data_IF_021175856768
#
_entry.id   IF_021175856768
#
_cell.length_a   1.000
_cell.length_b   1.000
_cell.length_c   1.000
_cell.angle_alpha   90.00
_cell.angle_beta   90.00
_cell.angle_gamma   90.00
#
_symmetry.space_group_name_H-M   'P 1'
#
loop_
_entity.id
_entity.type
_entity.pdbx_description
1 polymer ?
#
# COMPACT_ATOMS: atom_id res chain seq x y z
N UNK A 1 -20.06 -28.53 -57.46
CA UNK A 1 -19.17 -28.78 -57.60
C UNK A 1 -17.58 -28.38 -57.26
N UNK A 2 -16.74 -29.05 -57.23
CA UNK A 2 -15.19 -28.64 -56.78
C UNK A 2 -14.87 -28.36 -58.09
N UNK A 3 -13.44 -27.71 -58.14
CA UNK A 3 -12.19 -28.38 -57.90
C UNK A 3 -11.15 -28.11 -57.40
N UNK A 4 -10.77 -28.85 -56.15
CA UNK A 4 -9.20 -29.16 -55.80
C UNK A 4 -8.11 -28.63 -56.77
N UNK A 5 -6.96 -28.15 -56.32
CA UNK A 5 -5.51 -28.42 -56.40
C UNK A 5 -4.43 -27.76 -55.61
N UNK A 6 -3.95 -28.13 -54.97
CA UNK A 6 -2.85 -28.09 -53.88
C UNK A 6 -1.47 -27.70 -55.28
N UNK A 7 -0.98 -27.48 -54.35
CA UNK A 7 1.17 -27.41 -54.75
C UNK A 7 1.69 -26.85 -53.39
N UNK A 8 2.54 -27.31 -52.88
CA UNK A 8 3.86 -27.63 -52.17
C UNK A 8 5.18 -28.00 -52.84
N UNK A 9 6.17 -27.10 -52.39
CA UNK A 9 7.51 -27.38 -52.39
C UNK A 9 8.29 -25.71 -51.53
N UNK A 10 8.70 -25.60 -50.68
CA UNK A 10 10.13 -26.79 -50.19
C UNK A 10 11.40 -26.47 -50.99
N UNK A 11 12.01 -25.89 -49.76
CA UNK A 11 13.74 -26.20 -50.34
C UNK A 11 14.47 -25.39 -51.13
N UNK A 12 15.63 -24.90 -50.08
CA UNK A 12 16.29 -25.31 -48.57
C UNK A 12 17.53 -24.42 -48.50
N UNK A 13 18.37 -24.42 -47.74
CA UNK A 13 19.72 -24.31 -46.94
C UNK A 13 20.89 -23.34 -47.89
N UNK A 14 21.68 -22.54 -47.00
CA UNK A 14 22.43 -22.94 -46.17
C UNK A 14 23.50 -21.61 -45.54
N UNK A 15 24.11 -22.07 -44.51
CA UNK A 15 25.62 -21.50 -43.90
C UNK A 15 26.15 -20.08 -44.36
N UNK A 16 26.90 -19.51 -43.72
CA UNK A 16 28.06 -20.35 -42.97
C UNK A 16 28.35 -19.20 -41.44
N UNK A 17 28.74 -19.42 -40.43
CA UNK A 17 29.82 -18.61 -39.62
C UNK A 17 30.93 -19.38 -39.64
N UNK A 18 32.43 -18.45 -39.52
CA UNK A 18 32.82 -18.14 -38.15
C UNK A 18 33.32 -16.71 -37.91
N UNK A 19 33.69 -16.03 -37.06
CA UNK A 19 35.78 -15.88 -37.12
C UNK A 19 35.45 -15.62 -35.42
N UNK A 20 36.38 -16.58 -34.77
CA UNK A 20 36.99 -15.93 -33.40
C UNK A 20 38.82 -15.07 -34.08
N UNK A 21 38.90 -14.02 -33.20
CA UNK A 21 40.36 -13.98 -32.87
C UNK A 21 40.78 -13.19 -32.09
N UNK A 22 41.33 -13.45 -30.54
CA UNK A 22 42.66 -13.65 -29.52
C UNK A 22 41.99 -12.37 -28.45
N UNK A 23 42.36 -11.83 -27.75
CA UNK A 23 43.23 -12.52 -26.46
C UNK A 23 44.74 -11.30 -26.38
N UNK A 24 44.32 -10.61 -25.23
CA UNK A 24 45.71 -10.49 -24.40
C UNK A 24 45.40 -10.38 -22.74
N UNK A 25 45.62 -10.81 -22.07
CA UNK A 25 46.67 -11.36 -20.93
C UNK A 25 47.08 -10.26 -20.18
N UNK A 26 46.83 -9.96 -19.12
CA UNK A 26 47.98 -9.27 -18.73
C UNK A 26 47.39 -9.58 -16.76
N UNK A 27 48.29 -10.90 -16.32
CA UNK A 27 48.66 -11.33 -14.92
C UNK A 27 50.12 -10.76 -14.28
N UNK A 28 49.51 -10.27 -13.55
CA UNK A 28 50.75 -10.10 -11.89
C UNK A 28 50.53 -9.37 -10.71
N UNK A 29 51.00 -9.12 -9.27
CA UNK A 29 51.14 -10.35 -8.74
C UNK A 29 51.22 -10.05 -7.37
N UNK A 30 50.97 -11.04 -6.59
CA UNK A 30 50.90 -11.19 -5.47
C UNK A 30 52.23 -10.18 -4.72
N UNK A 31 51.69 -9.49 -3.33
CA UNK A 31 52.67 -9.55 -1.98
C UNK A 31 51.85 -8.67 -0.72
N UNK A 32 51.85 -9.91 -0.14
CA UNK A 32 50.99 -10.32 1.55
C UNK A 32 52.77 -9.12 2.65
N UNK A 33 51.98 -7.99 3.29
CA UNK A 33 52.83 -8.06 4.43
C UNK A 33 52.21 -6.99 5.10
N UNK A 34 52.05 -7.47 6.74
CA UNK A 34 51.57 -7.34 7.64
C UNK A 34 51.77 -5.81 8.90
N UNK A 35 51.00 -5.91 10.40
CA UNK A 35 50.13 -4.36 10.42
C UNK A 35 51.46 -3.54 11.44
N UNK A 36 51.10 -2.36 10.70
CA UNK A 36 51.36 -1.40 11.85
C UNK A 36 51.39 -1.24 13.20
N UNK A 37 51.54 -1.52 14.05
CA UNK A 37 51.64 -1.16 15.21
C UNK A 37 52.54 0.49 15.66
N UNK A 38 51.96 1.49 16.43
CA UNK A 38 52.41 2.50 16.44
C UNK A 38 51.74 3.02 17.84
N UNK A 39 52.57 2.92 18.90
CA UNK A 39 52.78 2.74 20.43
C UNK A 39 51.97 4.55 20.80
N UNK A 40 51.92 4.43 21.97
CA UNK A 40 51.48 5.27 23.24
C UNK A 40 52.50 6.95 22.94
N UNK A 41 51.92 7.81 23.24
CA UNK A 41 52.52 8.96 23.85
C UNK A 41 51.76 9.79 24.50
N UNK A 42 51.71 9.78 25.52
CA UNK A 42 51.00 10.44 26.89
C UNK A 42 51.18 12.40 26.69
N UNK A 43 50.59 12.99 26.18
CA UNK A 43 50.55 14.68 26.90
C UNK A 43 49.32 15.08 27.66
N UNK A 44 49.20 15.26 28.69
CA UNK A 44 48.02 16.14 29.63
C UNK A 44 47.89 17.61 28.66
N UNK A 45 46.77 17.99 29.01
CA UNK A 45 46.55 19.12 29.42
C UNK A 45 44.77 19.32 30.50
N UNK A 46 44.67 20.50 30.96
CA UNK A 46 43.45 20.46 31.86
C UNK A 46 41.86 20.80 31.42
N UNK A 47 41.22 19.99 31.87
CA UNK A 47 39.73 20.54 32.30
C UNK A 47 38.79 21.70 31.21
N UNK A 48 37.68 20.57 30.77
CA UNK A 48 36.51 21.41 31.20
C UNK A 48 35.00 20.69 30.91
N UNK A 49 34.61 20.20 32.19
CA UNK A 49 33.35 19.39 32.34
C UNK A 49 31.93 20.30 31.86
N UNK A 50 32.11 20.30 29.87
CA UNK A 50 30.80 20.42 29.93
C UNK A 50 29.43 19.11 30.22
N UNK A 51 28.78 19.71 31.21
CA UNK A 51 27.24 18.98 31.26
C UNK A 51 26.67 18.97 29.71
N UNK A 52 26.55 17.81 28.93
CA UNK A 52 25.87 17.79 27.95
C UNK A 52 24.08 17.32 28.73
N UNK A 53 23.46 18.77 28.59
CA UNK A 53 21.92 18.71 28.79
C UNK A 53 21.53 17.62 27.48
N UNK A 54 21.08 16.28 28.15
CA UNK A 54 20.17 15.41 27.23
C UNK A 54 18.85 16.60 27.13
N UNK A 55 18.58 17.00 26.40
CA UNK A 55 17.11 17.00 25.84
C UNK A 55 16.55 15.78 25.11
N UNK A 56 15.42 15.43 26.34
CA UNK A 56 14.50 14.16 25.73
C UNK A 56 13.73 14.69 24.67
N UNK A 57 13.91 13.64 23.84
CA UNK A 57 13.04 14.09 22.67
C UNK A 57 11.40 14.32 22.95
N UNK A 58 10.95 15.37 22.65
CA UNK A 58 9.63 15.96 22.87
C UNK A 58 8.30 15.28 22.24
N UNK A 59 7.64 14.28 23.36
CA UNK A 59 6.67 13.40 22.92
C UNK A 59 5.38 14.37 22.96
N UNK A 60 5.53 14.75 21.73
CA UNK A 60 4.68 16.28 21.12
C UNK A 60 3.91 15.51 19.78
N UNK A 61 3.36 14.32 19.80
CA UNK A 61 2.10 13.87 18.94
C UNK A 61 0.58 13.23 19.26
N UNK A 62 0.56 12.75 20.58
CA UNK A 62 -0.28 11.94 21.29
C UNK A 62 -1.12 12.56 21.64
N UNK A 63 -1.10 13.71 21.89
CA UNK A 63 -1.88 14.13 23.32
C UNK A 63 -3.45 14.89 23.04
N UNK A 64 -3.49 15.00 22.01
CA UNK A 64 -4.29 16.29 21.48
C UNK A 64 -6.05 15.25 20.95
N UNK A 65 -6.10 14.10 20.80
CA UNK A 65 -7.01 12.98 20.73
C UNK A 65 -8.26 12.80 21.93
N UNK A 66 -8.05 14.18 23.06
CA UNK A 66 -9.36 13.46 23.78
C UNK A 66 -10.70 13.94 23.72
N UNK A 67 -10.72 14.87 22.33
CA UNK A 67 -12.31 15.35 22.28
C UNK A 67 -12.47 15.58 20.76
N UNK A 68 -11.68 14.83 20.31
CA UNK A 68 -12.07 14.37 18.51
C UNK A 68 -13.29 13.27 18.39
N UNK A 69 -14.74 13.80 18.06
CA UNK A 69 -15.85 12.75 17.84
C UNK A 69 -15.28 11.62 17.19
N UNK A 70 -15.42 10.02 17.41
CA UNK A 70 -15.49 9.14 16.76
C UNK A 70 -16.59 8.21 16.46
N UNK A 71 -16.61 7.37 15.36
CA UNK A 71 -17.33 6.03 15.41
C UNK A 71 -16.23 5.09 15.37
N UNK A 72 -17.57 3.79 16.12
CA UNK A 72 -16.50 2.31 16.50
C UNK A 72 -17.03 1.31 15.51
N UNK A 73 -16.23 0.76 14.95
CA UNK A 73 -16.43 -0.72 14.49
C UNK A 73 -16.86 -1.57 15.19
N UNK A 74 -18.31 -1.74 15.46
CA UNK A 74 -19.11 -2.50 16.21
C UNK A 74 -18.69 -3.95 16.66
N UNK A 75 -18.01 -4.42 15.81
CA UNK A 75 -17.67 -6.15 16.04
C UNK A 75 -16.41 -6.48 17.56
N UNK A 76 -15.91 -4.81 17.26
CA UNK A 76 -14.37 -5.09 17.75
C UNK A 76 -13.99 -4.14 18.84
N UNK A 77 -14.92 -2.92 18.36
CA UNK A 77 -14.89 -1.73 19.56
C UNK A 77 -14.06 -0.68 19.23
N UNK A 78 -13.27 -0.96 18.30
CA UNK A 78 -12.38 -0.15 17.66
C UNK A 78 -12.97 1.37 17.04
N UNK A 79 -11.77 2.42 17.62
CA UNK A 79 -12.51 3.77 17.11
C UNK A 79 -12.31 4.45 16.16
N UNK A 80 -12.81 5.30 15.32
CA UNK A 80 -11.70 5.83 14.16
C UNK A 80 -12.32 7.76 14.43
N UNK A 81 -11.63 8.49 14.34
CA UNK A 81 -12.30 9.72 14.37
C UNK A 81 -12.58 10.45 13.21
N UNK A 82 -13.80 10.81 13.51
CA UNK A 82 -14.97 11.32 12.38
C UNK A 82 -14.26 12.40 11.36
N UNK A 83 -12.86 12.81 11.51
CA UNK A 83 -11.98 13.40 11.13
C UNK A 83 -10.43 13.70 11.47
N UNK A 84 -9.75 14.20 10.19
CA UNK A 84 -8.29 13.81 10.26
C UNK A 84 -7.60 15.79 10.62
N UNK A 85 -6.93 15.74 10.82
CA UNK A 85 -5.55 16.62 11.24
C UNK A 85 -6.06 17.38 10.02
N UNK A 86 -5.42 16.66 8.71
CA UNK A 86 -5.62 16.96 7.55
C UNK A 86 -7.39 17.43 6.54
N UNK A 87 -8.00 17.25 7.44
CA UNK A 87 -9.19 17.66 6.87
C UNK A 87 -10.17 16.46 6.54
N UNK A 88 -9.81 15.65 5.81
CA UNK A 88 -10.54 14.24 5.60
C UNK A 88 -11.57 14.00 6.31
N UNK A 89 -12.67 13.40 6.22
CA UNK A 89 -13.82 13.07 7.01
C UNK A 89 -14.14 11.41 6.67
N UNK A 90 -13.97 10.88 8.23
CA UNK A 90 -14.74 9.43 7.94
C UNK A 90 -16.03 8.95 7.26
N UNK A 91 -15.89 8.13 5.63
CA UNK A 91 -17.03 7.94 4.87
C UNK A 91 -17.50 6.45 5.62
N UNK A 92 -16.71 5.67 6.50
CA UNK A 92 -17.51 4.20 6.60
C UNK A 92 -16.16 3.62 7.51
N UNK A 93 -16.47 3.04 8.64
CA UNK A 93 -15.82 1.74 9.12
C UNK A 93 -16.12 0.44 8.82
N UNK A 94 -15.52 -0.44 8.76
CA UNK A 94 -15.50 -1.89 8.05
C UNK A 94 -14.42 -2.82 8.70
N UNK A 95 -14.69 -4.21 8.88
CA UNK A 95 -13.88 -5.43 9.43
C UNK A 95 -13.31 -5.97 8.53
N UNK A 96 -12.13 -6.29 8.28
CA UNK A 96 -11.78 -6.95 7.33
C UNK A 96 -11.86 -8.67 8.19
N UNK A 97 -12.16 -9.75 7.69
CA UNK A 97 -12.65 -11.02 8.52
C UNK A 97 -11.75 -12.15 7.16
N UNK A 98 -11.24 -13.25 7.75
CA UNK A 98 -11.28 -14.07 6.82
C UNK A 98 -10.75 -15.57 7.26
N UNK A 99 -11.75 -16.47 6.75
CA UNK A 99 -12.08 -17.86 7.38
C UNK A 99 -10.59 -18.67 7.21
N UNK A 100 -10.72 -19.31 8.52
CA UNK A 100 -9.08 -20.13 8.94
C UNK A 100 -9.56 -21.20 8.69
N UNK A 101 -9.53 -22.30 8.43
CA UNK A 101 -10.37 -23.87 8.99
C UNK A 101 -11.62 -23.84 9.94
N UNK A 102 -12.19 -23.14 8.55
CA UNK A 102 -14.16 -23.06 8.86
C UNK A 102 -15.02 -21.88 9.94
N UNK A 103 -13.27 -21.25 10.70
CA UNK A 103 -13.64 -19.85 12.10
C UNK A 103 -13.00 -19.11 11.74
N UNK A 104 -14.14 -17.83 11.51
CA UNK A 104 -13.87 -16.68 11.11
C UNK A 104 -13.18 -16.01 11.72
N UNK A 105 -11.88 -15.22 11.58
CA UNK A 105 -11.33 -14.83 12.38
C UNK A 105 -10.90 -13.19 11.94
N UNK A 106 -11.21 -12.05 12.96
CA UNK A 106 -11.54 -10.76 13.05
C UNK A 106 -9.75 -9.94 12.78
N UNK A 107 -9.09 -9.87 11.04
CA UNK A 107 -7.86 -9.46 11.16
C UNK A 107 -7.58 -8.12 11.70
N UNK A 108 -8.00 -6.98 11.30
CA UNK A 108 -8.31 -5.68 11.57
C UNK A 108 -9.47 -4.87 11.08
N UNK A 109 -9.89 -3.84 11.71
CA UNK A 109 -10.84 -2.58 11.80
C UNK A 109 -10.45 -1.62 10.56
N UNK A 110 -11.01 -1.06 10.04
CA UNK A 110 -10.86 0.32 9.18
C UNK A 110 -11.99 1.02 8.84
N UNK A 111 -10.97 2.01 8.58
CA UNK A 111 -11.97 3.20 8.57
C UNK A 111 -11.65 3.90 6.97
N UNK A 112 -12.69 4.33 6.08
CA UNK A 112 -12.29 4.93 5.04
C UNK A 112 -12.21 6.50 5.16
N UNK A 113 -11.18 6.97 4.60
CA UNK A 113 -11.45 8.58 4.84
C UNK A 113 -10.78 9.21 3.10
N UNK A 114 -11.67 10.42 3.50
CA UNK A 114 -11.53 11.09 1.87
C UNK A 114 -11.97 12.38 2.56
N UNK A 115 -11.34 13.51 1.01
CA UNK A 115 -11.96 14.54 1.17
C UNK A 115 -13.25 14.86 0.45
N UNK A 116 -14.10 15.09 1.19
CA UNK A 116 -15.84 15.15 0.89
C UNK A 116 -15.56 16.50 0.06
N UNK A 117 -15.24 17.46 0.10
CA UNK A 117 -15.38 18.38 -1.47
C UNK A 117 -15.18 18.49 -2.33
N UNK A 118 -13.92 17.63 -2.44
CA UNK A 118 -13.65 17.25 -4.27
C UNK A 118 -14.43 15.94 -4.44
N UNK A 119 -14.88 15.10 -3.60
CA UNK A 119 -15.64 14.05 -4.14
C UNK A 119 -16.78 14.67 -4.27
N UNK A 120 -17.37 15.67 -3.69
CA UNK A 120 -19.06 16.32 -4.11
C UNK A 120 -18.74 16.85 -5.75
N UNK A 121 -17.25 17.50 -5.55
CA UNK A 121 -17.54 18.09 -7.13
C UNK A 121 -17.61 17.13 -8.04
N UNK A 122 -16.42 16.02 -7.86
CA UNK A 122 -15.92 14.67 -8.78
C UNK A 122 -17.49 13.99 -8.95
N UNK A 123 -18.25 14.00 -7.96
CA UNK A 123 -19.67 13.29 -8.31
C UNK A 123 -20.74 14.14 -8.92
N UNK A 124 -20.65 15.65 -8.32
CA UNK A 124 -21.86 16.08 -9.29
C UNK A 124 -21.46 16.25 -10.58
N UNK A 125 -20.13 16.69 -10.90
CA UNK A 125 -19.84 16.63 -12.39
C UNK A 125 -19.87 15.32 -13.44
N UNK A 126 -19.59 14.14 -12.57
CA UNK A 126 -19.89 12.83 -13.04
C UNK A 126 -21.60 12.13 -12.85
N UNK A 127 -22.34 12.53 -11.95
CA UNK A 127 -23.06 12.13 -11.80
C UNK A 127 -24.67 12.82 -12.06
N UNK A 128 -25.66 12.76 -13.10
CA UNK A 128 -26.02 14.40 -13.20
C UNK A 128 -27.54 14.12 -12.89
N UNK A 129 -27.79 12.93 -11.66
CA UNK A 129 -29.02 13.44 -11.16
C UNK A 129 -28.71 12.56 -9.61
N UNK A 130 -28.97 13.11 -8.41
CA UNK A 130 -28.88 12.33 -7.65
C UNK A 130 -29.35 11.31 -7.47
N UNK A 131 -29.12 9.54 -7.34
CA UNK A 131 -29.98 8.58 -7.35
C UNK A 131 -29.99 8.19 -6.14
N UNK A 132 -31.19 7.51 -5.48
CA UNK A 132 -32.08 7.09 -4.35
C UNK A 132 -30.78 6.35 -3.82
N UNK A 133 -30.03 5.71 -3.99
CA UNK A 133 -29.20 4.79 -3.64
C UNK A 133 -27.91 4.60 -4.40
N UNK A 134 -26.70 4.61 -3.67
CA UNK A 134 -25.60 4.19 -4.38
C UNK A 134 -25.13 3.29 -5.52
N UNK A 135 -25.08 3.47 -6.52
CA UNK A 135 -24.71 3.17 -7.57
C UNK A 135 -23.59 2.49 -8.11
N UNK A 136 -23.28 1.27 -8.64
CA UNK A 136 -21.85 0.79 -9.43
C UNK A 136 -21.09 1.98 -10.05
N UNK A 137 -22.04 2.58 -10.53
CA UNK A 137 -21.28 3.71 -11.48
C UNK A 137 -20.32 4.83 -10.48
N UNK A 138 -21.28 5.09 -9.16
CA UNK A 138 -20.97 5.87 -8.33
C UNK A 138 -19.54 5.53 -7.60
N UNK A 139 -19.30 4.32 -7.05
CA UNK A 139 -18.07 3.73 -6.71
C UNK A 139 -16.79 3.50 -7.80
N UNK A 140 -17.46 3.45 -8.95
CA UNK A 140 -16.40 3.19 -9.71
C UNK A 140 -15.86 4.51 -10.42
N UNK A 141 -16.83 5.40 -10.00
CA UNK A 141 -16.43 6.68 -10.26
C UNK A 141 -14.88 7.24 -9.24
N UNK A 142 -15.10 6.72 -8.03
CA UNK A 142 -14.56 6.99 -6.78
C UNK A 142 -13.08 6.13 -6.73
N UNK A 143 -13.05 5.15 -7.41
CA UNK A 143 -12.18 3.95 -7.68
C UNK A 143 -11.28 4.39 -8.53
N UNK A 144 -11.67 5.03 -10.22
CA UNK A 144 -11.17 5.76 -10.80
C UNK A 144 -10.61 6.88 -11.07
N UNK A 145 -10.93 7.80 -10.15
CA UNK A 145 -10.41 8.96 -9.49
C UNK A 145 -9.30 9.47 -8.77
N UNK A 146 -8.68 10.25 -8.79
CA UNK A 146 -7.32 10.80 -8.07
C UNK A 146 -7.51 11.96 -7.24
N UNK A 147 -8.74 11.53 -6.71
CA UNK A 147 -9.01 12.09 -5.26
C UNK A 147 -8.36 11.43 -4.18
N UNK A 148 -7.83 12.51 -3.36
CA UNK A 148 -7.05 11.58 -2.39
C UNK A 148 -7.91 11.29 -1.05
N UNK A 149 -7.48 10.01 -0.77
CA UNK A 149 -8.24 9.30 -0.04
C UNK A 149 -7.60 8.45 0.71
N UNK A 150 -7.31 7.99 2.39
CA UNK A 150 -6.95 7.06 3.25
C UNK A 150 -7.66 5.88 3.98
N UNK A 151 -7.05 5.06 3.92
CA UNK A 151 -7.71 3.95 5.19
C UNK A 151 -7.20 3.77 5.54
N UNK A 152 -7.50 3.57 7.03
CA UNK A 152 -6.66 3.58 8.30
C UNK A 152 -7.07 2.01 8.78
N UNK A 153 -5.99 0.79 9.28
CA UNK A 153 -6.16 -0.10 9.39
C UNK A 153 -5.51 -0.42 10.69
N UNK A 154 -6.31 -1.22 11.62
CA UNK A 154 -5.98 -1.02 12.85
C UNK A 154 -6.29 -2.40 13.42
N UNK A 155 -4.84 -3.16 13.70
CA UNK A 155 -4.82 -4.72 13.73
C UNK A 155 -5.29 -5.17 15.20
N UNK A 156 -6.25 -6.04 14.59
CA UNK A 156 -7.22 -7.02 15.88
C UNK A 156 -6.26 -8.52 16.19
N UNK A 157 -6.12 -8.82 15.08
CA UNK A 157 -5.75 -10.44 15.41
C UNK A 157 -4.14 -10.49 15.49
N UNK A 158 -3.82 -10.78 17.06
CA UNK A 158 -2.99 -10.92 17.65
C UNK A 158 -1.62 -11.72 16.98
N UNK A 159 -1.36 -12.64 16.24
CA UNK A 159 -0.53 -13.59 15.25
C UNK A 159 -0.37 -13.01 14.07
N UNK A 160 -0.88 -12.16 13.80
CA UNK A 160 -0.23 -11.16 12.70
C UNK A 160 0.70 -10.65 12.24
N UNK A 161 1.68 -11.15 11.20
CA UNK A 161 3.44 -11.07 10.51
C UNK A 161 3.04 -9.95 9.86
N UNK A 162 4.30 -9.10 9.54
CA UNK A 162 4.19 -7.79 8.02
C UNK A 162 4.48 -9.26 6.94
N UNK A 163 4.95 -10.55 7.11
CA UNK A 163 5.05 -11.60 5.97
C UNK A 163 3.15 -11.79 5.54
N UNK A 164 2.66 -11.89 6.42
CA UNK A 164 0.75 -12.23 6.24
C UNK A 164 0.44 -11.00 6.28
N UNK A 165 0.46 -10.06 6.20
CA UNK A 165 0.44 -8.58 5.57
C UNK A 165 0.48 -8.54 4.04
N UNK A 166 1.86 -8.46 4.02
CA UNK A 166 2.54 -8.59 2.52
C UNK A 166 1.67 -8.99 1.56
N UNK A 167 1.54 -10.65 2.13
CA UNK A 167 0.97 -11.89 1.07
C UNK A 167 -0.74 -11.68 0.96
N UNK A 168 -1.83 -10.80 2.25
CA UNK A 168 -2.56 -10.29 2.38
C UNK A 168 -2.72 -9.10 1.04
N UNK A 169 -1.98 -8.50 0.99
CA UNK A 169 -1.85 -7.49 -0.05
C UNK A 169 -1.63 -7.89 -1.61
N UNK A 170 -1.00 -8.80 -1.30
CA UNK A 170 -0.76 -9.18 -3.02
C UNK A 170 -1.88 -10.21 -3.35
N UNK A 171 -2.38 -10.55 -2.54
CA UNK A 171 -3.27 -11.45 -2.73
C UNK A 171 -4.60 -10.56 -3.69
N UNK A 172 -4.63 -9.53 -2.30
CA UNK A 172 -6.49 -8.80 -2.24
C UNK A 172 -5.85 -7.71 -4.04
N UNK A 173 -4.54 -6.96 -4.02
CA UNK A 173 -4.39 -6.26 -4.89
C UNK A 173 -4.72 -6.79 -6.68
N UNK A 174 -3.73 -8.39 -6.30
CA UNK A 174 -3.73 -8.91 -7.47
C UNK A 174 -5.13 -9.59 -8.19
N UNK A 175 -6.27 -9.64 -7.16
CA UNK A 175 -7.50 -9.79 -7.51
C UNK A 175 -8.48 -8.66 -8.12
N UNK A 176 -7.75 -7.49 -7.69
CA UNK A 176 -8.41 -6.65 -7.95
C UNK A 176 -7.89 -6.39 -9.68
N UNK A 177 -6.52 -6.10 -9.28
CA UNK A 177 -6.41 -5.87 -10.69
C UNK A 177 -7.04 -6.68 -11.63
N UNK A 178 -6.61 -8.07 -11.59
CA UNK A 178 -7.44 -8.93 -12.71
C UNK A 178 -9.07 -8.21 -12.65
N UNK A 179 -9.59 -8.07 -11.88
CA UNK A 179 -10.85 -7.59 -12.25
C UNK A 179 -10.96 -6.25 -12.91
N UNK A 180 -9.94 -5.20 -12.89
CA UNK A 180 -9.98 -4.12 -13.74
C UNK A 180 -9.33 -3.92 -15.16
N UNK A 181 -8.46 -4.99 -14.92
CA UNK A 181 -7.59 -5.16 -16.51
C UNK A 181 -7.75 -6.66 -17.21
N UNK A 182 -8.27 -7.44 -16.93
CA UNK A 182 -8.70 -9.07 -17.03
C UNK A 182 -6.70 -9.29 -17.06
N UNK A 183 -5.92 -9.00 -16.64
CA UNK A 183 -4.59 -9.25 -16.55
C UNK A 183 -3.91 -9.55 -15.04
N UNK A 184 -3.31 -10.36 -14.47
CA UNK A 184 -2.28 -10.41 -13.65
C UNK A 184 -0.98 -9.29 -13.47
N UNK A 185 -0.50 -8.40 -12.58
CA UNK A 185 1.03 -7.89 -12.74
C UNK A 185 1.48 -8.13 -11.24
N UNK A 186 1.69 -8.89 -11.18
CA UNK A 186 2.61 -9.40 -10.21
C UNK A 186 3.82 -8.36 -9.48
N UNK A 187 4.19 -8.38 -10.05
CA UNK A 187 5.10 -6.66 -10.28
C UNK A 187 4.80 -5.85 -8.94
N UNK A 188 3.63 -5.65 -10.01
CA UNK A 188 3.26 -4.15 -8.76
C UNK A 188 2.35 -4.05 -7.86
N UNK A 189 1.77 -5.47 -7.84
CA UNK A 189 1.59 -5.63 -6.15
C UNK A 189 2.58 -6.02 -4.96
N UNK A 190 3.90 -6.33 -5.08
CA UNK A 190 4.63 -6.39 -4.30
C UNK A 190 5.39 -4.84 -3.77
N UNK A 191 5.52 -3.86 -4.70
CA UNK A 191 5.55 -2.72 -4.42
C UNK A 191 4.90 -1.94 -3.37
N UNK A 192 3.42 -2.32 -2.70
CA UNK A 192 3.11 -1.41 -1.64
C UNK A 192 3.21 -1.93 -0.35
N UNK A 193 4.51 -2.45 -0.37
CA UNK A 193 5.04 -3.09 0.76
C UNK A 193 6.25 -3.64 0.75
N UNK A 194 7.13 -3.18 -0.33
CA UNK A 194 8.48 -3.55 -0.89
C UNK A 194 9.58 -3.09 -0.44
N UNK A 195 9.05 -2.19 0.52
CA UNK A 195 10.55 -2.02 1.77
C UNK A 195 10.44 -1.60 3.44
N UNK A 196 8.86 -2.28 3.52
CA UNK A 196 8.49 -2.96 5.21
C UNK A 196 9.29 -3.86 5.36
N UNK A 197 9.69 -3.68 6.23
CA UNK A 197 10.96 -4.50 7.01
C UNK A 197 10.46 -5.78 7.55
N UNK A 198 10.75 -7.15 8.02
CA UNK A 198 9.93 -8.34 8.42
C UNK A 198 10.19 -7.99 9.90
N UNK A 199 10.70 -7.46 10.75
CA UNK A 199 10.75 -7.58 12.49
C UNK A 199 9.74 -6.85 12.69
N UNK A 200 9.06 -5.65 11.92
CA UNK A 200 8.32 -4.53 12.68
C UNK A 200 6.89 -5.87 13.43
N UNK A 201 7.21 -5.66 14.37
CA UNK A 201 5.74 -6.39 15.56
C UNK A 201 4.66 -5.26 14.98
N UNK A 202 3.33 -6.20 15.05
CA UNK A 202 2.22 -5.88 14.63
C UNK A 202 1.80 -6.19 15.35
N UNK A 203 1.25 -6.05 16.97
CA UNK A 203 0.67 -6.14 17.80
C UNK A 203 -0.81 -5.66 17.46
N UNK A 204 -1.95 -6.04 18.52
CA UNK A 204 -3.14 -5.71 18.61
C UNK A 204 -3.48 -4.24 19.04
N UNK A 205 -3.75 -3.13 18.25
CA UNK A 205 -4.01 -1.81 18.14
C UNK A 205 -2.56 -1.17 17.31
N UNK A 206 -1.71 -1.97 16.42
CA UNK A 206 -1.07 -1.47 15.84
C UNK A 206 -1.69 -0.70 14.43
N UNK A 207 -1.28 0.53 13.54
CA UNK A 207 -1.98 1.17 12.70
C UNK A 207 -0.90 1.12 11.20
N UNK A 208 -2.07 0.64 10.43
CA UNK A 208 -1.30 0.87 9.21
C UNK A 208 -2.05 1.55 8.45
N UNK A 209 -1.57 3.13 7.75
CA UNK A 209 -2.44 3.74 6.75
C UNK A 209 -2.25 3.66 5.28
N UNK A 210 -2.87 3.36 4.58
CA UNK A 210 -2.79 3.80 3.16
C UNK A 210 -3.07 4.29 2.23
N UNK A 211 -2.27 5.73 2.56
CA UNK A 211 -3.01 6.86 1.43
C UNK A 211 -2.91 6.91 -0.30
N UNK A 212 -4.36 7.14 -0.96
CA UNK A 212 -4.27 7.54 -2.52
C UNK A 212 -3.73 8.96 -2.37
N UNK A 213 -2.32 9.47 -2.23
CA UNK A 213 -2.32 10.70 -2.50
C UNK A 213 -2.38 11.13 -3.78
N UNK A 214 -2.65 12.50 -4.24
CA UNK A 214 -2.93 13.29 -5.51
C UNK A 214 -1.83 12.80 -6.43
N UNK A 215 -1.93 12.64 -8.04
CA UNK A 215 -0.90 12.05 -8.92
C UNK A 215 -0.88 10.70 -8.75
N UNK A 216 -1.61 9.95 -7.98
CA UNK A 216 -1.80 8.26 -7.80
C UNK A 216 -0.68 7.86 -7.63
N UNK A 217 -0.17 8.46 -6.41
CA UNK A 217 0.85 8.27 -5.63
C UNK A 217 0.49 7.32 -4.19
N UNK A 218 -0.08 5.43 -4.24
CA UNK A 218 0.16 4.83 -2.75
C UNK A 218 1.05 4.82 -1.97
N UNK A 219 0.79 5.62 -0.87
CA UNK A 219 1.96 5.86 0.47
C UNK A 219 1.20 4.82 1.53
N UNK A 220 1.91 3.81 1.70
CA UNK A 220 2.24 3.15 3.01
C UNK A 220 2.45 3.45 4.31
N UNK A 221 2.29 3.73 5.75
CA UNK A 221 2.95 4.03 6.95
C UNK A 221 2.53 2.97 7.63
N UNK A 222 3.34 2.32 8.42
CA UNK A 222 3.02 1.68 9.70
C UNK A 222 3.91 1.98 11.02
N UNK A 223 3.21 2.37 11.90
CA UNK A 223 2.90 3.19 13.51
C UNK A 223 3.82 4.26 12.98
N UNK A 224 3.25 5.08 11.94
CA UNK A 224 3.26 6.44 11.50
C UNK A 224 4.53 6.45 10.56
N UNK A 225 5.50 5.88 10.71
CA UNK A 225 6.89 5.40 9.30
C UNK A 225 6.20 4.94 8.33
N UNK A 226 6.90 6.31 7.50
CA UNK A 226 6.82 5.75 5.96
C UNK A 226 7.51 4.65 5.91
N UNK A 227 7.29 3.31 5.03
CA UNK A 227 7.79 2.16 4.18
C UNK A 227 7.55 1.59 2.82
N UNK A 228 6.78 2.89 2.51
CA UNK A 228 6.45 2.50 1.16
C UNK A 228 5.66 4.00 0.62
N UNK A 229 6.11 4.40 -0.59
CA UNK A 229 5.90 5.41 -1.93
C UNK A 229 5.74 4.81 -3.31
N UNK A 230 4.83 4.60 -4.10
CA UNK A 230 4.51 4.20 -5.24
C UNK A 230 4.05 4.85 -6.02
N UNK A 231 4.26 5.34 -7.15
CA UNK A 231 3.39 6.16 -8.19
C UNK A 231 2.93 4.89 -8.96
N UNK A 232 1.51 5.11 -9.28
CA UNK A 232 1.02 3.75 -10.16
C UNK A 232 -0.65 4.15 -10.44
N UNK A 233 -0.85 4.54 -11.10
CA UNK A 233 -2.61 4.19 -11.26
C UNK A 233 -3.45 3.29 -11.57
N UNK A 234 -2.69 2.50 -11.26
CA UNK A 234 -3.41 0.96 -11.63
C UNK A 234 -3.45 0.39 -10.64
N UNK A 235 -2.35 0.85 -9.37
CA UNK A 235 -1.99 0.09 -8.12
C UNK A 235 -3.12 0.75 -7.47
N UNK A 236 -3.26 2.47 -7.31
CA UNK A 236 -4.58 3.24 -6.85
C UNK A 236 -5.37 2.30 -6.63
N UNK A 237 -5.96 2.43 -7.87
CA UNK A 237 -7.28 1.99 -8.11
C UNK A 237 -7.63 0.59 -7.65
N UNK A 238 -6.68 -0.12 -7.88
CA UNK A 238 -6.71 -1.38 -7.31
C UNK A 238 -7.11 -1.76 -5.59
N UNK A 239 -6.10 -0.46 -5.41
CA UNK A 239 -6.23 -0.79 -3.79
C UNK A 239 -7.96 -0.20 -3.19
N UNK A 240 -8.28 0.78 -3.91
CA UNK A 240 -9.55 1.32 -3.47
C UNK A 240 -10.60 0.61 -4.14
N UNK A 241 -10.34 -0.34 -5.22
CA UNK A 241 -11.29 -1.30 -5.18
C UNK A 241 -11.10 -2.68 -4.49
N UNK A 242 -10.44 -2.90 -3.59
CA UNK A 242 -10.27 -3.70 -2.60
C UNK A 242 -11.31 -3.45 -1.50
N UNK A 243 -12.11 -2.04 -1.54
CA UNK A 243 -12.59 -1.46 -0.29
C UNK A 243 -14.51 -1.35 -0.75
N UNK A 244 -14.12 -0.81 -2.71
CA UNK A 244 -15.50 -0.29 -3.12
C UNK A 244 -15.99 -1.01 -4.14
N UNK A 245 -14.99 -2.40 -4.58
CA UNK A 245 -15.45 -3.07 -5.96
C UNK A 245 -16.26 -3.93 -5.62
N UNK A 246 -16.11 -4.68 -6.55
CA UNK A 246 -17.39 -6.04 -6.89
C UNK A 246 -17.13 -6.91 -5.92
N UNK A 247 -16.29 -7.22 -5.44
CA UNK A 247 -15.90 -8.53 -4.09
C UNK A 247 -15.35 -7.67 -2.90
N UNK A 248 -16.36 -6.59 -2.04
CA UNK A 248 -15.56 -5.73 -1.14
C UNK A 248 -15.05 -6.91 0.33
N UNK A 249 -14.24 -5.96 1.01
CA UNK A 249 -13.62 -6.79 2.07
C UNK A 249 -14.66 -6.96 2.74
N UNK A 250 -15.56 -6.16 3.32
CA UNK A 250 -16.68 -5.53 4.07
C UNK A 250 -17.70 -4.92 3.14
N UNK A 251 -19.12 -5.90 3.03
CA UNK A 251 -20.08 -5.32 2.21
C UNK A 251 -21.10 -4.35 2.63
N UNK A 252 -21.07 -4.24 4.17
CA UNK A 252 -21.91 -3.13 4.86
C UNK A 252 -20.97 -1.91 5.14
N UNK A 253 -19.68 -2.10 5.50
CA UNK A 253 -18.91 -0.81 5.31
C UNK A 253 -18.73 -0.36 3.71
N UNK A 254 -18.78 -1.01 2.68
CA UNK A 254 -19.14 -0.55 1.37
C UNK A 254 -20.54 0.47 1.62
N UNK A 255 -21.37 -0.04 1.49
CA UNK A 255 -23.35 0.34 1.58
C UNK A 255 -22.56 1.60 2.45
N UNK A 256 -22.30 1.95 3.66
CA UNK A 256 -22.32 3.08 4.39
C UNK A 256 -21.20 4.09 3.97
N UNK A 257 -20.16 3.55 2.89
CA UNK A 257 -19.14 4.35 2.18
C UNK A 257 -20.52 5.08 1.14
N UNK A 258 -21.55 4.23 0.40
CA UNK A 258 -22.33 4.66 -1.01
C UNK A 258 -23.22 5.93 0.08
N UNK A 259 -23.59 5.23 1.33
CA UNK A 259 -24.50 6.26 1.77
C UNK A 259 -24.08 7.63 2.26
N UNK A 260 -22.57 6.94 2.65
CA UNK A 260 -22.16 8.98 2.51
C UNK A 260 -21.52 9.36 1.74
N UNK A 261 -21.65 9.14 0.20
CA UNK A 261 -21.80 9.95 -1.46
C UNK A 261 -22.77 10.50 -1.38
N UNK A 262 -24.35 9.98 -1.27
CA UNK A 262 -25.47 10.28 -1.50
C UNK A 262 -25.59 11.19 -0.48
N UNK A 263 -25.03 11.40 0.18
CA UNK A 263 -25.11 12.89 1.92
C UNK A 263 -24.52 14.26 0.69
N UNK A 264 -23.46 13.97 -0.09
CA UNK A 264 -22.71 14.81 -0.53
C UNK A 264 -23.30 15.45 -1.50
N UNK A 265 -24.87 15.24 -2.22
CA UNK A 265 -25.61 15.75 -3.12
C UNK A 265 -26.13 17.01 -2.69
#
# INVERSE_FOLDING_TARGET
>A
MAPTVTNVAEKTRMKDSPNETELTSNKNAHEKEKPFECETEKKTDEKEDKKVEQEEPKEDALENEKDVPVEAEQKTGITFPVMLINGKKLNSVGLRKKSMLGIGIKIYAFGIYADNEKMKDLLSTKVGKTPSKATKEMYQIVIDSDVDMMVRLVIVFSGLTMSMVRKNFDEGLGASIKKLTGGKNDKLTKKIMGEALDDIKLTPGSVIEISRLPGYTLQTKVMNEVVSTVESELLCRAYIHMYLGDDPLDKEAKEKFGASLLSLF
#
